data_IF_119462924852
#
_entry.id   IF_119462924852
#
_cell.length_a   1.000
_cell.length_b   1.000
_cell.length_c   1.000
_cell.angle_alpha   90.00
_cell.angle_beta   90.00
_cell.angle_gamma   90.00
#
_symmetry.space_group_name_H-M   'P 1'
#
loop_
_entity.id
_entity.type
_entity.pdbx_description
1 polymer ?
#
# COMPACT_ATOMS: atom_id res chain seq x y z
N UNK A 1 18.72 -0.10 11.74
CA UNK A 1 18.64 -1.87 11.17
C UNK A 1 17.01 -1.47 10.92
N UNK A 2 16.57 -2.95 10.02
CA UNK A 2 15.72 -2.60 9.22
C UNK A 2 13.91 -2.85 10.45
N UNK A 3 14.17 -2.98 11.55
CA UNK A 3 13.23 -2.19 12.59
C UNK A 3 13.02 -0.79 12.78
N UNK A 4 14.16 -0.03 12.97
CA UNK A 4 14.55 1.39 13.24
C UNK A 4 13.94 1.85 11.61
N UNK A 5 13.66 1.37 10.10
CA UNK A 5 13.30 1.82 9.05
C UNK A 5 11.73 1.41 9.50
N UNK A 6 11.52 0.29 9.45
CA UNK A 6 10.06 0.24 9.14
C UNK A 6 8.97 0.93 10.59
N UNK A 7 9.82 1.09 12.02
CA UNK A 7 9.20 1.88 12.88
C UNK A 7 8.85 3.53 12.33
N UNK A 8 10.14 4.06 11.45
CA UNK A 8 9.89 5.23 10.79
C UNK A 8 8.72 5.62 9.94
N UNK A 9 8.33 4.60 9.35
CA UNK A 9 7.51 4.32 7.88
C UNK A 9 6.40 4.33 8.82
N UNK A 10 6.19 3.50 9.81
CA UNK A 10 4.75 3.75 10.59
C UNK A 10 4.57 5.27 11.28
N UNK A 11 5.35 5.19 11.88
CA UNK A 11 5.69 7.15 12.27
C UNK A 11 4.86 7.76 11.40
N UNK A 12 5.38 7.66 10.51
CA UNK A 12 4.97 8.77 9.02
C UNK A 12 3.65 8.65 8.57
N UNK A 13 3.05 7.59 8.63
CA UNK A 13 2.00 7.23 7.98
C UNK A 13 1.05 7.68 9.31
N UNK A 14 1.28 7.16 10.35
CA UNK A 14 0.37 7.93 11.15
C UNK A 14 0.43 9.20 11.66
N UNK A 15 1.45 9.76 11.47
CA UNK A 15 1.11 11.44 11.60
C UNK A 15 0.50 12.19 9.95
N UNK A 16 0.76 11.73 9.28
CA UNK A 16 0.05 11.91 7.90
C UNK A 16 -1.32 11.93 8.12
N UNK A 17 -2.08 14.09 7.49
CA UNK A 17 -3.26 13.68 7.82
C UNK A 17 -4.03 13.88 6.55
N UNK A 18 -3.30 13.03 5.70
CA UNK A 18 -4.39 12.58 4.67
C UNK A 18 -4.86 10.94 4.92
N UNK A 19 -3.40 10.16 5.68
CA UNK A 19 -3.55 8.89 6.13
C UNK A 19 -4.85 9.04 7.61
N UNK A 20 -5.11 10.10 8.38
CA UNK A 20 -6.03 9.97 9.07
C UNK A 20 -7.34 10.60 8.60
N UNK A 21 -7.60 11.07 7.59
CA UNK A 21 -8.52 11.51 6.89
C UNK A 21 -9.59 10.02 6.08
N UNK A 22 -8.42 9.83 5.52
CA UNK A 22 -8.76 8.30 4.66
C UNK A 22 -9.73 7.51 5.61
N UNK A 23 -8.55 7.18 6.84
CA UNK A 23 -9.66 6.12 7.67
C UNK A 23 -10.33 6.30 8.59
N UNK A 24 -10.71 7.44 8.50
CA UNK A 24 -12.19 7.69 9.19
C UNK A 24 -13.65 7.32 8.45
N UNK A 25 -13.35 6.81 7.14
CA UNK A 25 -14.19 6.20 6.00
C UNK A 25 -14.57 5.41 6.08
N UNK A 26 -13.15 4.34 6.64
CA UNK A 26 -12.65 3.16 6.16
C UNK A 26 -13.60 2.56 7.95
N UNK A 27 -14.50 1.72 7.74
CA UNK A 27 -14.92 1.16 8.76
C UNK A 27 -14.36 -0.42 9.04
N UNK A 28 -14.34 -0.95 7.63
CA UNK A 28 -14.04 -2.74 7.42
C UNK A 28 -12.63 -2.42 7.12
N UNK A 29 -11.58 -3.41 7.90
CA UNK A 29 -10.29 -3.26 7.83
C UNK A 29 -10.03 -4.66 7.46
N UNK A 30 -11.00 -5.67 6.97
CA UNK A 30 -10.36 -7.22 6.47
C UNK A 30 -9.74 -7.06 5.50
N UNK A 31 -9.37 -6.25 4.64
CA UNK A 31 -8.25 -5.57 3.85
C UNK A 31 -6.94 -6.01 4.46
N UNK A 32 -6.26 -5.50 5.63
CA UNK A 32 -5.36 -5.85 6.41
C UNK A 32 -4.80 -7.78 6.92
N UNK A 33 -5.60 -8.38 6.81
CA UNK A 33 -5.20 -9.19 6.34
C UNK A 33 -4.45 -10.24 5.24
N UNK A 34 -4.96 -9.43 4.30
CA UNK A 34 -4.14 -9.53 3.08
C UNK A 34 -2.46 -8.73 3.25
N UNK A 35 -2.45 -7.69 3.83
CA UNK A 35 -1.38 -6.63 3.79
C UNK A 35 -0.39 -7.28 4.89
N UNK A 36 -1.03 -8.19 5.74
CA UNK A 36 -0.21 -8.94 6.42
C UNK A 36 0.72 -10.19 5.65
N UNK A 37 -0.39 -10.87 5.05
CA UNK A 37 0.60 -12.08 3.78
C UNK A 37 1.27 -11.74 2.74
N UNK A 38 1.42 -9.97 2.03
CA UNK A 38 1.83 -9.31 1.48
C UNK A 38 3.53 -9.12 2.20
N UNK A 39 3.28 -8.62 3.88
CA UNK A 39 4.24 -8.48 4.29
C UNK A 39 5.49 -9.04 4.49
N UNK A 40 4.44 -10.89 4.70
CA UNK A 40 5.50 -11.60 5.14
C UNK A 40 6.25 -12.01 3.83
N UNK A 41 5.54 -11.95 2.82
CA UNK A 41 6.37 -12.57 1.56
C UNK A 41 7.21 -11.54 1.54
N UNK A 42 7.14 -10.17 1.58
CA UNK A 42 8.60 -9.65 1.67
C UNK A 42 9.73 -9.62 2.51
N UNK A 43 9.11 -10.23 3.89
CA UNK A 43 9.75 -10.49 4.98
C UNK A 43 11.02 -11.63 4.78
N UNK A 44 10.24 -12.81 4.29
CA UNK A 44 11.05 -13.89 3.48
C UNK A 44 12.16 -13.87 2.46
N UNK A 45 11.31 -13.10 1.70
CA UNK A 45 12.27 -12.59 0.31
C UNK A 45 13.92 -11.79 0.46
N UNK A 46 13.33 -10.76 1.90
CA UNK A 46 14.73 -10.34 2.58
C UNK A 46 15.48 -11.36 3.30
N UNK A 47 14.98 -11.99 4.13
CA UNK A 47 15.40 -13.26 4.96
C UNK A 47 16.20 -14.09 3.97
N UNK A 48 15.78 -14.59 2.77
CA UNK A 48 16.57 -15.60 1.65
C UNK A 48 17.59 -14.51 0.54
N UNK A 49 17.70 -13.04 1.57
CA UNK A 49 18.63 -12.72 0.68
C UNK A 49 17.97 -12.77 -1.01
N UNK A 50 17.29 -12.50 -1.31
CA UNK A 50 16.67 -12.39 -2.74
C UNK A 50 16.37 -11.07 -3.03
N UNK A 51 17.16 -9.91 -3.32
CA UNK A 51 16.78 -8.49 -3.98
C UNK A 51 15.75 -8.20 -4.77
N UNK A 52 15.80 -9.30 -5.74
CA UNK A 52 14.58 -8.70 -6.75
C UNK A 52 13.39 -9.64 -6.66
N UNK A 53 13.20 -10.90 -5.82
CA UNK A 53 11.98 -11.25 -4.97
C UNK A 53 11.72 -10.25 -4.15
N UNK A 54 12.31 -9.65 -3.26
CA UNK A 54 11.81 -8.66 -2.13
C UNK A 54 11.24 -7.02 -2.87
N UNK A 55 12.18 -6.86 -4.19
CA UNK A 55 11.70 -5.96 -4.70
C UNK A 55 10.21 -6.37 -5.45
N UNK A 56 10.02 -6.93 -6.02
CA UNK A 56 8.58 -7.45 -6.67
C UNK A 56 7.79 -7.63 -5.47
N UNK A 57 7.94 -8.14 -4.44
CA UNK A 57 7.05 -8.37 -3.18
C UNK A 57 6.41 -7.26 -2.82
N UNK A 58 7.69 -6.60 -2.63
CA UNK A 58 7.18 -4.77 -2.51
C UNK A 58 6.24 -4.41 -3.13
N UNK A 59 7.13 -3.79 -4.43
CA UNK A 59 6.26 -3.58 -5.48
C UNK A 59 4.50 -4.01 -5.93
N UNK A 60 4.08 -5.83 -5.55
CA UNK A 60 2.71 -6.50 -5.26
C UNK A 60 2.29 -5.57 -4.17
N UNK A 61 3.28 -5.41 -3.32
CA UNK A 61 1.97 -4.65 -1.73
C UNK A 61 1.83 -3.49 -1.97
N UNK A 62 2.76 -2.87 -2.67
CA UNK A 62 1.89 -1.39 -3.24
C UNK A 62 1.16 -1.29 -4.01
N UNK A 63 0.82 -1.88 -5.38
CA UNK A 63 -0.23 -2.36 -6.32
C UNK A 63 -1.87 -2.42 -5.20
N UNK A 64 -1.57 -3.54 -4.24
CA UNK A 64 -2.68 -3.80 -3.48
C UNK A 64 -3.29 -2.99 -2.28
N UNK A 65 -2.48 -2.16 -1.70
CA UNK A 65 -2.38 -0.79 -0.94
C UNK A 65 -3.30 0.66 -2.13
N UNK A 66 -2.46 0.50 -2.97
CA UNK A 66 -3.20 1.35 -4.10
C UNK A 66 -4.39 1.18 -4.74
N UNK A 67 -4.49 -0.33 -4.96
CA UNK A 67 -6.12 -0.78 -5.32
C UNK A 67 -7.48 -0.29 -4.16
N UNK A 68 -7.11 -0.95 -2.85
CA UNK A 68 -7.62 -1.42 -2.06
C UNK A 68 -8.07 0.58 -1.72
N UNK A 69 -7.28 1.25 -1.43
CA UNK A 69 -7.48 2.83 -1.02
C UNK A 69 -8.17 3.15 -2.05
N UNK A 70 -8.08 2.64 -3.47
CA UNK A 70 -8.77 3.47 -4.29
C UNK A 70 -10.60 3.43 -4.18
N UNK A 71 -10.29 1.65 -3.80
CA UNK A 71 -11.79 1.37 -3.71
C UNK A 71 -12.65 2.09 -2.85
N UNK A 72 -11.42 1.91 -1.51
CA UNK A 72 -12.34 2.54 0.15
C UNK A 72 -12.36 4.13 -0.61
N UNK A 73 -12.01 4.62 -0.87
CA UNK A 73 -12.14 6.04 -1.29
C UNK A 73 -13.48 6.40 -2.26
N UNK A 74 -13.76 5.45 -3.08
CA UNK A 74 -14.77 5.71 -4.11
C UNK A 74 -16.10 5.95 -2.86
N UNK A 75 -16.41 6.00 -2.15
CA UNK A 75 -17.70 6.17 -1.19
C UNK A 75 -17.66 7.94 -0.59
N UNK A 76 -18.31 8.23 -1.08
CA UNK A 76 -19.58 9.46 -0.61
C UNK A 76 -19.05 11.09 -0.77
N UNK A 77 -18.26 11.56 -2.23
CA UNK A 77 -17.82 12.69 -2.03
C UNK A 77 -18.37 13.03 -3.83
N UNK A 78 -19.25 14.31 -4.14
CA UNK A 78 -19.49 14.25 -5.85
C UNK A 78 -18.41 15.16 -6.24
N UNK A 79 -17.11 15.27 -5.10
CA UNK A 79 -16.20 16.54 -6.04
C UNK A 79 -14.81 15.16 -6.09
N UNK A 80 -14.94 13.58 -5.76
CA UNK A 80 -13.74 12.86 -5.93
C UNK A 80 -13.43 12.46 -7.75
N UNK A 81 -12.42 13.12 -8.25
CA UNK A 81 -11.73 13.14 -8.93
C UNK A 81 -10.99 11.99 -9.19
N UNK A 82 -11.96 10.90 -9.34
CA UNK A 82 -11.02 9.31 -9.47
C UNK A 82 -10.42 9.17 -10.87
N UNK A 83 -10.53 10.02 -12.01
CA UNK A 83 -10.19 9.95 -13.49
C UNK A 83 -8.89 10.50 -13.23
N UNK A 84 -8.12 11.17 -12.52
CA UNK A 84 -6.63 11.73 -12.44
C UNK A 84 -5.90 10.85 -12.12
N UNK A 85 -6.25 9.66 -11.43
CA UNK A 85 -5.26 8.63 -10.80
C UNK A 85 -5.87 6.93 -11.72
N UNK A 86 -6.48 7.31 -12.56
CA UNK A 86 -6.99 6.01 -13.22
C UNK A 86 -5.88 5.47 -14.71
N UNK A 87 -5.31 7.07 -14.96
CA UNK A 87 -3.62 6.89 -16.16
C UNK A 87 -2.72 6.90 -15.74
N UNK A 88 -1.94 5.51 -15.38
CA UNK A 88 -0.59 5.74 -16.24
C UNK A 88 -0.22 4.58 -16.25
N UNK A 89 -0.59 3.29 -16.83
CA UNK A 89 -0.28 1.74 -16.97
C UNK A 89 1.08 1.88 -17.17
N UNK A 90 1.83 1.61 -16.39
CA UNK A 90 3.76 1.31 -16.71
C UNK A 90 3.61 0.20 -18.08
N UNK A 91 3.81 1.03 -18.86
CA UNK A 91 4.41 0.05 -19.98
C UNK A 91 5.98 -0.62 -20.09
N UNK A 92 5.94 -1.79 -19.58
CA UNK A 92 7.37 -2.60 -19.42
C UNK A 92 7.29 -2.99 -20.92
N UNK A 93 8.12 -2.14 -21.51
CA UNK A 93 8.58 -2.87 -22.69
C UNK A 93 9.43 -4.21 -23.17
N UNK A 94 8.64 -5.08 -23.54
CA UNK A 94 9.95 -6.50 -23.60
C UNK A 94 10.84 -6.55 -24.73
#
# INVERSE_FOLDING_TARGET
MLVDLVESLWERREKSPMWKQLHRHIIDQTYRKQWLVDHEDILLAIQQKKPDAARNAMWRHLENVKDTLLLLSEHQSPNFDGYLFSSNPVQIKI
#
